data_IF_407745400701
#
_entry.id   IF_407745400701
#
_cell.length_a   1.000
_cell.length_b   1.000
_cell.length_c   1.000
_cell.angle_alpha   90.00
_cell.angle_beta   90.00
_cell.angle_gamma   90.00
#
_symmetry.space_group_name_H-M   'P 1'
#
loop_
_entity.id
_entity.type
_entity.pdbx_description
1 polymer ?
#
# COMPACT_ATOMS: atom_id res chain seq x y z
N UNK A 1 -1.09 -1.43 -36.38
CA UNK A 1 -0.43 -1.85 -35.95
C UNK A 1 -0.58 -3.39 -35.81
N UNK A 2 0.12 -4.27 -35.75
CA UNK A 2 -0.19 -6.13 -36.20
C UNK A 2 -0.59 -6.49 -35.28
N UNK A 3 -1.84 -7.82 -35.31
CA UNK A 3 -2.21 -8.13 -34.30
C UNK A 3 -1.21 -8.79 -33.21
N UNK A 4 0.03 -9.80 -33.91
CA UNK A 4 1.09 -9.96 -32.82
C UNK A 4 1.41 -9.19 -31.86
N UNK A 5 1.94 -7.71 -32.80
CA UNK A 5 2.29 -6.35 -31.25
C UNK A 5 1.10 -5.83 -30.22
N UNK A 6 -0.29 -6.64 -30.59
CA UNK A 6 -0.94 -6.11 -29.33
C UNK A 6 -1.50 -7.41 -28.88
N UNK A 7 -0.90 -8.57 -28.53
CA UNK A 7 -1.00 -9.94 -28.16
C UNK A 7 0.17 -9.29 -27.22
N UNK A 8 1.88 -9.22 -27.88
CA UNK A 8 2.79 -8.90 -26.66
C UNK A 8 2.51 -8.28 -25.97
N UNK A 9 1.63 -7.06 -26.09
CA UNK A 9 1.58 -5.90 -25.12
C UNK A 9 0.37 -6.04 -24.55
N UNK A 10 -0.45 -6.90 -24.39
CA UNK A 10 -1.64 -7.59 -23.45
C UNK A 10 -1.03 -8.52 -22.83
N UNK A 11 -0.10 -9.15 -23.41
CA UNK A 11 1.15 -10.16 -22.48
C UNK A 11 1.65 -9.54 -21.05
N UNK A 12 2.49 -8.17 -22.07
CA UNK A 12 3.12 -7.38 -20.79
C UNK A 12 2.03 -6.87 -19.71
N UNK A 13 0.94 -6.08 -19.96
CA UNK A 13 -0.19 -6.14 -19.30
C UNK A 13 -0.75 -6.69 -18.14
N UNK A 14 -0.77 -8.06 -18.45
CA UNK A 14 -0.93 -9.25 -17.78
C UNK A 14 0.11 -9.36 -16.94
N UNK A 15 1.41 -9.39 -17.12
CA UNK A 15 2.17 -9.31 -15.95
C UNK A 15 2.51 -8.59 -15.02
N UNK A 16 2.33 -6.81 -15.58
CA UNK A 16 2.12 -5.97 -14.71
C UNK A 16 0.91 -5.84 -13.70
N UNK A 17 0.12 -6.39 -14.37
CA UNK A 17 -1.36 -7.02 -12.93
C UNK A 17 -1.13 -8.17 -12.63
N UNK A 18 -0.65 -8.81 -12.87
CA UNK A 18 0.24 -9.75 -11.43
C UNK A 18 1.24 -9.22 -10.84
N UNK A 19 1.81 -8.74 -10.71
CA UNK A 19 2.79 -7.64 -9.86
C UNK A 19 1.65 -6.87 -9.05
N UNK A 20 1.21 -6.33 -9.72
CA UNK A 20 0.23 -5.02 -9.16
C UNK A 20 -1.05 -5.66 -8.09
N UNK A 21 -1.02 -6.89 -8.21
CA UNK A 21 -1.89 -8.16 -7.20
C UNK A 21 -0.87 -8.62 -6.08
N UNK A 22 0.09 -8.74 -6.58
CA UNK A 22 1.63 -8.93 -5.40
C UNK A 22 1.54 -7.58 -4.50
N UNK A 23 1.54 -6.50 -4.75
CA UNK A 23 1.88 -5.41 -3.83
C UNK A 23 0.45 -5.20 -3.39
N UNK A 24 -0.44 -5.13 -3.99
CA UNK A 24 -1.98 -4.67 -3.11
C UNK A 24 -1.77 -5.93 -1.73
N UNK A 25 -1.88 -7.02 -2.09
CA UNK A 25 -1.23 -8.18 -0.85
C UNK A 25 -0.40 -8.06 -0.34
N UNK A 26 0.78 -7.73 -0.43
CA UNK A 26 1.93 -6.94 0.73
C UNK A 26 1.10 -5.49 1.41
N UNK A 27 0.30 -4.89 0.51
CA UNK A 27 -0.19 -3.50 1.52
C UNK A 27 -1.10 -4.15 2.18
N UNK A 28 -1.92 -4.94 1.92
CA UNK A 28 -3.16 -5.49 3.14
C UNK A 28 -2.20 -6.19 4.15
N UNK A 29 -1.37 -7.01 3.84
CA UNK A 29 -0.58 -7.53 4.98
C UNK A 29 0.46 -6.71 5.81
N UNK A 30 0.76 -5.75 5.39
CA UNK A 30 1.47 -4.65 6.27
C UNK A 30 1.43 -3.93 7.71
N UNK A 31 2.19 -4.80 8.12
CA UNK A 31 1.83 -4.71 10.14
C UNK A 31 3.33 -3.69 10.13
N UNK A 32 2.49 -2.85 11.20
CA UNK A 32 3.67 -1.83 11.70
C UNK A 32 4.39 -2.52 13.44
N UNK A 33 5.01 -2.06 13.37
CA UNK A 33 5.91 -2.24 15.11
C UNK A 33 5.76 -1.10 15.87
N UNK A 34 5.42 -1.08 17.66
CA UNK A 34 5.14 0.40 17.78
C UNK A 34 6.29 0.95 17.56
N UNK A 35 6.31 2.75 17.52
CA UNK A 35 7.82 3.08 17.20
C UNK A 35 8.70 2.92 15.78
N UNK A 36 8.02 1.93 15.06
CA UNK A 36 8.74 2.67 13.53
C UNK A 36 7.85 3.19 12.49
N UNK A 37 7.11 4.34 13.12
CA UNK A 37 6.73 4.85 12.20
C UNK A 37 6.67 6.64 13.20
N UNK A 38 7.13 7.61 13.66
CA UNK A 38 7.30 8.59 14.30
C UNK A 38 5.53 9.03 14.21
N UNK A 39 5.19 9.51 15.57
CA UNK A 39 3.89 9.80 16.07
C UNK A 39 2.99 10.79 15.07
N UNK A 40 3.92 11.79 15.11
CA UNK A 40 3.45 13.05 14.04
C UNK A 40 3.82 13.05 12.63
N UNK A 41 4.53 11.52 12.33
CA UNK A 41 4.72 11.67 10.34
C UNK A 41 3.60 11.28 9.86
N UNK A 42 3.37 12.20 8.83
CA UNK A 42 2.05 12.15 7.74
C UNK A 42 2.19 10.24 6.97
N UNK A 43 0.90 9.91 7.19
CA UNK A 43 0.63 8.75 6.92
C UNK A 43 1.28 8.48 5.49
N UNK A 44 1.52 9.56 4.70
CA UNK A 44 2.38 9.55 3.19
C UNK A 44 3.59 9.26 2.75
N UNK A 45 4.41 9.82 3.89
CA UNK A 45 5.78 9.33 4.28
C UNK A 45 5.99 8.20 4.58
N UNK A 46 5.05 7.21 4.95
CA UNK A 46 5.53 5.90 5.70
C UNK A 46 5.41 4.75 4.67
N UNK A 47 6.12 3.93 4.79
CA UNK A 47 5.88 2.51 3.87
C UNK A 47 4.54 2.17 3.20
N UNK A 48 3.81 2.65 4.14
CA UNK A 48 2.39 2.05 3.12
C UNK A 48 2.01 3.18 2.34
N UNK A 49 2.40 4.35 2.65
CA UNK A 49 2.29 5.91 1.74
C UNK A 49 2.68 5.50 0.63
N UNK A 50 3.88 5.17 0.50
CA UNK A 50 4.61 4.69 -0.54
C UNK A 50 3.95 3.97 -1.75
N UNK A 51 4.11 2.87 -0.79
CA UNK A 51 3.26 1.27 -1.69
C UNK A 51 1.94 1.78 -2.40
N UNK A 52 1.05 2.52 -1.40
CA UNK A 52 -0.37 3.23 -2.02
C UNK A 52 -0.19 3.97 -3.25
N UNK A 53 1.34 4.90 -3.16
CA UNK A 53 1.37 5.47 -4.46
C UNK A 53 1.64 4.83 -5.89
N UNK A 54 2.44 3.94 -5.56
CA UNK A 54 2.83 3.09 -6.07
C UNK A 54 2.05 2.39 -6.83
N UNK A 55 1.42 1.51 -5.87
CA UNK A 55 0.03 1.03 -6.73
C UNK A 55 -0.82 2.15 -7.31
N UNK A 56 -1.40 3.01 -6.58
CA UNK A 56 -2.40 3.77 -7.41
C UNK A 56 -1.46 4.15 -9.08
N UNK A 57 -0.01 4.57 -9.13
CA UNK A 57 0.27 4.69 -10.47
C UNK A 57 0.56 3.35 -11.20
N UNK A 58 0.08 2.33 -10.90
CA UNK A 58 0.65 1.39 -11.62
C UNK A 58 -1.05 0.90 -12.12
N UNK A 59 -1.75 1.27 -11.16
CA UNK A 59 -3.36 1.13 -11.89
C UNK A 59 -3.83 2.46 -12.57
N UNK A 60 -3.69 3.39 -12.57
CA UNK A 60 -3.68 4.24 -13.93
C UNK A 60 -3.17 3.71 -15.12
N UNK A 61 -2.13 3.75 -14.84
CA UNK A 61 -1.14 3.49 -16.14
C UNK A 61 -1.89 2.38 -16.59
N UNK A 62 -1.89 1.22 -16.04
CA UNK A 62 -2.70 -0.21 -16.81
C UNK A 62 -3.87 0.07 -16.87
N UNK A 63 -4.91 0.53 -16.41
CA UNK A 63 -6.29 1.01 -17.05
C UNK A 63 -5.98 1.84 -18.57
N UNK A 64 -5.01 2.79 -18.39
CA UNK A 64 -4.91 3.54 -19.72
C UNK A 64 -4.48 3.17 -20.83
N UNK A 65 -3.44 1.80 -20.00
CA UNK A 65 -3.54 1.04 -21.97
C UNK A 65 -4.04 0.21 -21.99
N UNK A 66 -4.84 -0.33 -20.60
CA UNK A 66 -6.23 -1.68 -21.33
C UNK A 66 -6.91 -0.98 -22.33
N UNK A 67 -7.32 0.59 -22.33
CA UNK A 67 -8.07 1.43 -22.87
C UNK A 67 -7.73 1.67 -23.90
N UNK A 68 -6.35 1.87 -24.55
CA UNK A 68 -5.55 1.84 -25.68
C UNK A 68 -5.68 0.86 -26.37
N UNK A 69 -5.59 -0.25 -25.63
CA UNK A 69 -5.44 -2.24 -26.52
C UNK A 69 -6.41 -2.18 -26.75
N UNK A 70 -8.15 -2.10 -26.21
CA UNK A 70 -9.16 -2.53 -26.45
C UNK A 70 -9.43 -0.95 -27.69
N UNK A 71 -9.20 -0.22 -27.70
CA UNK A 71 -9.32 0.89 -28.94
C UNK A 71 -8.93 0.14 -30.15
N UNK A 72 -7.15 -0.10 -29.97
CA UNK A 72 -6.34 -0.30 -31.14
C UNK A 72 -7.01 -2.02 -31.52
N UNK A 73 -7.60 -2.58 -30.79
CA UNK A 73 -8.02 -4.14 -31.17
C UNK A 73 -9.23 -3.56 -31.89
N UNK A 74 -9.71 -2.46 -31.54
CA UNK A 74 -10.89 -2.53 -32.09
C UNK A 74 -10.84 -2.16 -33.81
N UNK A 75 -9.83 -1.56 -34.39
CA UNK A 75 -9.20 -1.02 -35.86
C UNK A 75 -8.44 -1.90 -36.17
N UNK A 76 -7.79 -3.31 -35.24
CA UNK A 76 -7.13 -3.91 -35.83
C UNK A 76 -7.58 -4.39 -37.41
N UNK A 77 -6.70 -5.17 -38.20
CA UNK A 77 -7.46 -6.01 -39.36
C UNK A 77 -6.63 -6.89 -40.14
N UNK A 78 -6.88 -7.98 -40.45
CA UNK A 78 -8.45 -8.26 -40.67
C UNK A 78 -9.15 -9.27 -39.46
N UNK A 79 -10.24 -8.74 -39.76
CA UNK A 79 -11.42 -9.34 -38.62
C UNK A 79 -11.29 -10.88 -38.65
N UNK A 80 -11.22 -11.40 -37.77
CA UNK A 80 -11.10 -13.17 -37.33
C UNK A 80 -11.13 -13.28 -35.80
N UNK A 81 -11.36 -15.10 -36.39
CA UNK A 81 -11.25 -15.65 -34.60
C UNK A 81 -10.27 -14.84 -33.36
N UNK A 82 -9.10 -14.59 -34.04
CA UNK A 82 -7.72 -13.89 -33.43
C UNK A 82 -8.33 -12.94 -32.86
N UNK A 83 -8.62 -11.44 -33.57
CA UNK A 83 -9.39 -10.74 -32.90
C UNK A 83 -10.50 -10.38 -32.16
N UNK A 84 -11.10 -11.62 -31.91
CA UNK A 84 -12.32 -11.93 -31.53
C UNK A 84 -11.89 -12.14 -30.12
N UNK A 85 -10.91 -13.43 -29.85
CA UNK A 85 -10.19 -13.39 -28.79
C UNK A 85 -9.29 -12.69 -28.13
N UNK A 86 -8.81 -11.86 -28.82
CA UNK A 86 -7.73 -11.11 -28.25
C UNK A 86 -8.99 -9.53 -27.30
N UNK A 87 -9.75 -9.76 -28.42
CA UNK A 87 -10.81 -8.71 -27.65
C UNK A 87 -11.49 -8.70 -25.80
N UNK A 88 -11.91 -10.60 -26.39
CA UNK A 88 -12.68 -11.32 -24.92
C UNK A 88 -11.21 -10.88 -23.84
N UNK A 89 -9.81 -11.16 -24.45
CA UNK A 89 -8.64 -11.10 -23.34
C UNK A 89 -8.67 -9.56 -22.69
N UNK A 90 -8.91 -8.92 -23.29
CA UNK A 90 -8.67 -7.20 -23.62
C UNK A 90 -9.68 -7.03 -21.88
N UNK A 91 -10.79 -7.24 -22.45
CA UNK A 91 -12.22 -7.11 -21.47
C UNK A 91 -12.28 -7.38 -20.51
N UNK A 92 -11.54 -8.80 -20.45
CA UNK A 92 -11.43 -9.68 -19.30
C UNK A 92 -10.10 -9.33 -18.29
N UNK A 93 -8.96 -8.36 -18.94
CA UNK A 93 -8.15 -8.00 -18.26
C UNK A 93 -8.46 -6.58 -17.34
N UNK A 94 -9.53 -5.96 -18.18
CA UNK A 94 -10.05 -4.46 -17.74
C UNK A 94 -10.55 -4.89 -16.23
N UNK A 95 -11.52 -5.80 -16.71
CA UNK A 95 -12.51 -6.53 -15.17
C UNK A 95 -11.54 -7.23 -14.07
N UNK A 96 -10.74 -7.37 -14.39
CA UNK A 96 -9.21 -7.38 -13.52
C UNK A 96 -9.05 -6.45 -13.06
N UNK A 97 -8.36 -5.18 -13.73
CA UNK A 97 -7.96 -3.95 -13.15
C UNK A 97 -9.21 -3.57 -12.20
N UNK A 98 -10.83 -3.34 -12.30
CA UNK A 98 -11.39 -2.89 -11.91
C UNK A 98 -11.22 -4.03 -10.60
N UNK A 99 -11.39 -5.22 -10.60
CA UNK A 99 -11.21 -6.27 -9.65
C UNK A 99 -9.89 -5.79 -8.47
N UNK A 100 -9.14 -5.78 -8.82
CA UNK A 100 -7.79 -4.76 -8.23
C UNK A 100 -7.91 -4.07 -7.60
N UNK A 101 -8.76 -2.75 -8.45
CA UNK A 101 -9.29 -1.21 -7.75
C UNK A 101 -9.63 -1.31 -6.35
N UNK A 102 -10.75 -2.69 -6.21
CA UNK A 102 -11.55 -3.12 -5.09
C UNK A 102 -11.30 -3.66 -3.73
N UNK A 103 -9.81 -4.09 -4.17
CA UNK A 103 -8.97 -4.85 -2.80
C UNK A 103 -8.21 -3.72 -2.43
N UNK A 104 -7.50 -3.07 -3.41
CA UNK A 104 -6.65 -2.20 -3.16
C UNK A 104 -6.95 -1.20 -1.96
N UNK A 105 -8.39 -0.35 -1.97
CA UNK A 105 -9.28 -0.16 -1.61
C UNK A 105 -9.19 -0.64 -0.06
N UNK A 106 -9.27 -1.92 0.10
CA UNK A 106 -9.86 -2.79 1.29
C UNK A 106 -8.13 -2.99 1.81
N UNK A 107 -6.95 -2.79 1.43
CA UNK A 107 -5.77 -3.23 1.12
C UNK A 107 -5.38 -1.87 2.16
N UNK A 108 -5.38 -0.72 1.58
CA UNK A 108 -5.59 0.80 2.36
C UNK A 108 -6.01 0.94 3.39
N UNK A 109 -7.28 0.46 3.44
CA UNK A 109 -8.09 0.91 5.22
C UNK A 109 -7.38 -0.51 6.33
N UNK A 110 -6.60 -1.66 5.72
CA UNK A 110 -6.07 -2.18 6.19
C UNK A 110 -5.15 -2.15 6.94
N UNK A 111 -4.03 -1.43 6.07
CA UNK A 111 -2.42 -0.81 6.34
C UNK A 111 -2.79 0.30 7.05
N UNK A 112 -3.93 1.40 7.25
CA UNK A 112 -4.26 2.15 7.57
C UNK A 112 -4.78 1.87 8.88
N UNK A 113 -5.44 0.80 9.48
CA UNK A 113 -5.90 0.12 10.44
C UNK A 113 -4.56 -0.39 11.79
N UNK A 114 -3.98 -1.16 10.98
CA UNK A 114 -2.59 -1.13 11.53
C UNK A 114 -1.41 -0.35 12.03
N UNK A 115 -1.63 0.78 11.44
CA UNK A 115 -0.54 2.09 11.65
C UNK A 115 -1.13 2.74 13.23
N UNK A 116 -3.02 2.82 12.82
CA UNK A 116 -3.09 3.35 14.03
C UNK A 116 -3.24 2.46 14.81
N UNK A 117 -3.30 1.88 15.34
CA UNK A 117 -2.91 0.00 16.12
C UNK A 117 -1.44 0.40 16.91
N UNK A 118 -0.31 0.91 16.22
CA UNK A 118 0.82 0.64 16.17
C UNK A 118 1.24 1.91 16.78
N UNK A 119 0.65 3.48 16.44
CA UNK A 119 0.41 4.36 16.97
C UNK A 119 -0.56 4.42 18.50
N UNK A 120 -1.29 3.75 18.72
CA UNK A 120 -1.98 3.78 19.60
C UNK A 120 -1.26 2.98 20.73
N UNK A 121 -0.72 1.61 20.45
CA UNK A 121 0.25 0.90 21.22
C UNK A 121 1.78 1.58 21.67
N UNK A 122 2.14 2.46 20.83
CA UNK A 122 3.19 3.30 21.36
C UNK A 122 2.88 3.98 22.60
N UNK A 123 1.81 5.12 21.86
CA UNK A 123 1.55 6.04 23.21
C UNK A 123 1.09 5.73 24.71
N UNK A 124 0.63 4.43 24.50
CA UNK A 124 0.35 3.18 26.28
C UNK A 124 1.69 3.22 26.69
N UNK A 125 2.94 2.47 25.69
CA UNK A 125 4.03 2.26 26.34
C UNK A 125 4.95 3.80 26.72
N UNK A 126 4.66 4.74 26.44
CA UNK A 126 4.72 5.84 26.73
C UNK A 126 4.17 6.47 28.02
N UNK A 127 3.36 6.43 28.09
CA UNK A 127 2.81 6.77 29.30
C UNK A 127 2.82 6.02 30.50
N UNK A 128 2.64 4.64 30.21
CA UNK A 128 3.30 3.57 31.28
C UNK A 128 4.59 4.23 31.91
N UNK A 129 5.56 4.35 30.62
CA UNK A 129 6.68 4.19 31.22
C UNK A 129 7.34 5.87 32.16
N UNK A 130 6.07 7.13 31.83
CA UNK A 130 6.13 8.23 32.74
C UNK A 130 5.72 7.64 33.85
N UNK A 131 4.52 6.86 33.76
CA UNK A 131 4.05 6.52 35.15
C UNK A 131 5.50 5.92 36.23
N UNK A 132 5.39 4.54 35.56
CA UNK A 132 6.47 4.32 36.71
C UNK A 132 7.77 5.47 36.94
N UNK A 133 8.31 5.99 35.93
CA UNK A 133 9.11 6.88 36.39
C UNK A 133 8.69 8.08 37.50
N UNK A 134 7.74 8.89 37.43
CA UNK A 134 6.69 9.99 38.47
C UNK A 134 6.69 8.62 40.07
N UNK A 135 6.83 7.53 40.36
CA UNK A 135 6.74 6.55 41.39
C UNK A 135 8.05 6.30 42.21
N UNK A 136 9.15 7.28 41.56
CA UNK A 136 10.33 5.97 41.54
C UNK A 136 10.47 7.05 43.09
N UNK A 137 10.48 6.91 44.43
CA UNK A 137 10.50 7.92 45.88
C UNK A 137 11.83 8.27 45.66
N UNK A 138 12.00 10.00 46.06
CA UNK A 138 13.28 10.78 45.83
C UNK A 138 13.89 10.33 46.84
N UNK A 139 15.26 10.34 46.71
CA UNK A 139 16.24 9.56 47.97
C UNK A 139 16.48 10.26 49.08
N UNK A 140 16.18 9.75 50.24
CA UNK A 140 15.91 10.37 51.38
C UNK A 140 17.34 11.59 50.89
N UNK A 141 16.57 13.01 51.45
CA UNK A 141 17.53 13.81 51.62
C UNK A 141 18.32 14.02 52.44
N UNK A 142 19.80 13.85 52.35
CA UNK A 142 20.62 14.16 53.51
C UNK A 142 20.73 15.32 53.90
N UNK A 143 19.94 15.70 55.33
CA UNK A 143 19.39 16.86 55.67
C UNK A 143 21.23 18.15 56.14
N UNK A 144 21.02 18.88 55.62
CA UNK A 144 22.05 19.71 56.41
C UNK A 144 22.45 19.97 57.91
N UNK A 145 23.93 18.90 57.85
CA UNK A 145 24.21 19.09 59.05
C UNK A 145 25.20 20.47 59.40
N UNK A 146 23.88 21.04 59.98
CA UNK A 146 24.76 22.24 60.71
C UNK A 146 24.80 22.40 61.89
N UNK A 147 25.99 22.64 62.62
CA UNK A 147 26.41 22.97 63.87
C UNK A 147 27.20 21.58 64.56
N UNK A 148 28.05 21.75 65.51
CA UNK A 148 29.38 22.22 66.65
C UNK A 148 29.74 22.46 66.64
N UNK A 149 30.95 23.20 66.57
CA UNK A 149 31.94 23.45 67.67
C UNK A 149 33.45 23.92 66.89
#
# INVERSE_FOLDING_TARGET
MSLRGLEERLTALQETTAQLRGLIDRLAKLEFQPGAVPLDADDDSSASGELSAEIGQMMRSGLDEQELLREEVSFARPDGVEKTRLREDVERLGAELASCRGRFRKARLSARESLAQARKLERRLLLRSYAVSATEPAPPGDGPAQDAR
#
